data_IF_122488626920
#
_entry.id   IF_122488626920
#
_cell.length_a   1.000
_cell.length_b   1.000
_cell.length_c   1.000
_cell.angle_alpha   90.00
_cell.angle_beta   90.00
_cell.angle_gamma   90.00
#
_symmetry.space_group_name_H-M   'P 1'
#
loop_
_entity.id
_entity.type
_entity.pdbx_description
1 polymer ?
#
# COMPACT_ATOMS: atom_id res chain seq x y z
N UNK A 1 -3.55 -30.49 -52.17
CA UNK A 1 -2.20 -30.04 -51.69
C UNK A 1 -2.30 -29.43 -50.39
N UNK A 2 -2.75 -29.35 -49.11
CA UNK A 2 -3.32 -28.68 -48.04
C UNK A 2 -2.94 -29.69 -46.92
N UNK A 3 -2.56 -31.03 -46.76
CA UNK A 3 -2.32 -31.44 -45.62
C UNK A 3 -1.04 -31.22 -44.53
N UNK A 4 -0.18 -30.50 -45.17
CA UNK A 4 1.09 -30.20 -44.43
C UNK A 4 1.45 -28.83 -43.94
N UNK A 5 0.40 -28.10 -43.57
CA UNK A 5 0.37 -26.96 -42.94
C UNK A 5 -0.31 -27.14 -41.62
N UNK A 6 -1.17 -28.16 -41.68
CA UNK A 6 -2.11 -28.55 -40.28
C UNK A 6 -1.39 -29.30 -39.33
N UNK A 7 -0.33 -30.41 -40.22
CA UNK A 7 0.48 -31.08 -39.15
C UNK A 7 1.17 -30.20 -38.32
N UNK A 8 1.99 -29.03 -39.48
CA UNK A 8 2.92 -27.85 -38.46
C UNK A 8 2.68 -27.48 -37.09
N UNK A 9 0.78 -26.75 -37.35
CA UNK A 9 0.39 -26.25 -36.27
C UNK A 9 -0.27 -27.38 -35.22
N UNK A 10 -0.49 -28.37 -35.73
CA UNK A 10 -0.59 -29.17 -34.49
C UNK A 10 0.22 -29.39 -33.64
N UNK A 11 1.67 -29.84 -34.13
CA UNK A 11 2.82 -30.03 -33.39
C UNK A 11 3.20 -29.05 -32.53
N UNK A 12 2.73 -27.89 -33.28
CA UNK A 12 3.35 -26.28 -32.54
C UNK A 12 2.67 -26.21 -31.03
N UNK A 13 1.22 -26.56 -30.93
CA UNK A 13 0.17 -26.42 -29.99
C UNK A 13 0.48 -27.61 -29.45
N UNK A 14 0.65 -28.49 -29.63
CA UNK A 14 1.16 -29.64 -28.52
C UNK A 14 2.43 -29.06 -27.72
N UNK A 15 3.41 -28.79 -28.66
CA UNK A 15 4.74 -27.90 -27.97
C UNK A 15 4.30 -27.30 -26.91
N UNK A 16 3.72 -25.89 -27.37
CA UNK A 16 2.95 -25.04 -26.08
C UNK A 16 2.56 -25.81 -24.97
N UNK A 17 1.75 -26.23 -25.09
CA UNK A 17 0.93 -27.54 -24.33
C UNK A 17 1.55 -28.07 -23.17
N UNK A 18 2.54 -28.43 -23.89
CA UNK A 18 3.75 -29.39 -23.05
C UNK A 18 4.63 -28.67 -22.33
N UNK A 19 5.15 -26.95 -22.54
CA UNK A 19 5.56 -25.77 -22.09
C UNK A 19 4.77 -25.51 -21.06
N UNK A 20 3.77 -25.12 -21.15
CA UNK A 20 2.81 -24.90 -20.48
C UNK A 20 2.30 -25.43 -19.28
N UNK A 21 2.12 -26.98 -19.46
CA UNK A 21 1.99 -28.06 -18.87
C UNK A 21 3.54 -27.92 -17.45
N UNK A 22 4.98 -28.25 -18.20
CA UNK A 22 6.26 -28.53 -17.52
C UNK A 22 6.26 -26.38 -16.88
N UNK A 23 5.72 -25.45 -16.98
CA UNK A 23 5.39 -24.37 -16.62
C UNK A 23 4.82 -24.27 -15.46
N UNK A 24 3.51 -24.95 -15.37
CA UNK A 24 2.84 -25.26 -14.35
C UNK A 24 3.56 -26.41 -13.24
N UNK A 25 4.28 -27.08 -13.48
CA UNK A 25 5.28 -28.13 -12.62
C UNK A 25 6.09 -27.43 -11.83
N UNK A 26 7.02 -26.46 -12.42
CA UNK A 26 8.09 -25.87 -12.18
C UNK A 26 7.49 -24.35 -11.14
N UNK A 27 6.50 -23.75 -11.55
CA UNK A 27 5.50 -22.72 -10.53
C UNK A 27 4.92 -23.69 -9.74
N UNK A 28 5.48 -23.57 -8.50
CA UNK A 28 4.74 -23.86 -7.20
C UNK A 28 3.25 -23.53 -7.32
N UNK A 29 2.40 -24.26 -7.47
CA UNK A 29 0.94 -23.68 -7.19
C UNK A 29 0.91 -23.08 -6.13
N UNK A 30 0.90 -21.59 -5.81
CA UNK A 30 1.06 -20.80 -4.39
C UNK A 30 0.12 -21.55 -3.33
N UNK A 31 0.36 -22.12 -3.12
CA UNK A 31 0.50 -23.16 -1.69
C UNK A 31 -0.13 -21.89 -0.42
N UNK A 32 -1.41 -22.13 -0.24
CA UNK A 32 -2.13 -20.90 0.93
C UNK A 32 -0.38 -21.10 1.96
N UNK A 33 0.51 -20.45 2.47
CA UNK A 33 1.66 -20.24 3.28
C UNK A 33 1.15 -21.04 4.58
N UNK A 34 1.93 -21.94 5.25
CA UNK A 34 1.55 -22.79 6.37
C UNK A 34 2.00 -22.16 7.40
N UNK A 35 0.52 -21.45 8.45
CA UNK A 35 1.16 -20.94 9.47
C UNK A 35 1.48 -21.73 10.11
N UNK A 36 2.30 -21.20 11.36
CA UNK A 36 3.03 -19.86 11.69
C UNK A 36 4.31 -19.56 10.26
N UNK A 37 4.20 -18.98 9.21
CA UNK A 37 5.14 -18.61 8.34
C UNK A 37 6.46 -17.58 9.56
N UNK A 38 7.61 -18.37 9.24
CA UNK A 38 8.64 -16.99 10.09
C UNK A 38 8.30 -15.91 9.80
N UNK A 39 7.95 -15.67 8.45
CA UNK A 39 7.84 -13.93 8.49
C UNK A 39 6.63 -13.31 9.56
N UNK A 40 5.66 -13.84 9.95
CA UNK A 40 4.80 -13.59 10.62
C UNK A 40 5.25 -13.35 12.43
N UNK A 41 6.03 -14.30 12.63
CA UNK A 41 7.19 -14.78 13.68
C UNK A 41 8.17 -13.50 13.54
N UNK A 42 8.60 -13.05 12.86
CA UNK A 42 9.32 -12.23 12.32
C UNK A 42 8.96 -10.84 12.84
N UNK A 43 7.69 -10.09 12.19
CA UNK A 43 6.90 -8.74 11.66
C UNK A 43 6.14 -8.78 12.95
N UNK A 44 5.62 -9.84 13.73
CA UNK A 44 4.48 -9.96 14.68
C UNK A 44 3.30 -9.38 13.97
N UNK A 45 2.30 -9.23 14.94
CA UNK A 45 0.67 -8.88 14.69
C UNK A 45 0.49 -7.42 14.57
N UNK A 46 1.96 -6.74 14.31
CA UNK A 46 0.84 -5.50 13.67
C UNK A 46 2.42 -4.50 12.69
N UNK A 47 1.31 -4.45 11.82
CA UNK A 47 2.28 -3.66 10.47
C UNK A 47 2.31 -1.75 11.28
N UNK A 48 3.59 -1.47 11.64
CA UNK A 48 3.51 0.16 11.29
C UNK A 48 3.28 1.12 10.38
N UNK A 49 2.36 1.99 9.94
CA UNK A 49 2.51 2.89 9.25
C UNK A 49 2.89 4.74 10.08
N UNK A 50 3.97 4.89 9.45
CA UNK A 50 4.32 6.43 9.86
C UNK A 50 3.15 7.40 9.25
N UNK A 51 2.95 8.41 9.64
CA UNK A 51 2.48 9.82 9.03
C UNK A 51 3.43 11.05 9.47
N UNK A 52 3.96 11.57 8.46
CA UNK A 52 4.45 13.27 8.56
C UNK A 52 3.69 13.92 8.04
N UNK A 53 3.28 14.15 9.66
CA UNK A 53 2.51 16.04 9.74
C UNK A 53 3.04 16.91 9.03
N UNK A 54 2.02 17.80 8.56
CA UNK A 54 2.40 19.35 8.07
C UNK A 54 3.13 19.91 9.53
N UNK A 55 4.35 20.40 8.64
CA UNK A 55 4.89 21.71 9.46
C UNK A 55 3.76 22.74 9.91
N UNK A 56 3.22 23.15 8.96
CA UNK A 56 2.17 24.31 9.16
C UNK A 56 0.96 24.33 9.92
N UNK A 57 0.86 24.39 11.23
CA UNK A 57 -0.16 24.65 12.58
C UNK A 57 -1.52 24.42 11.92
N UNK A 58 -1.77 25.29 11.27
CA UNK A 58 -3.33 25.13 10.90
C UNK A 58 -3.50 23.81 9.77
N UNK A 59 -3.04 23.33 9.38
CA UNK A 59 -2.63 21.91 8.71
C UNK A 59 -3.17 21.23 9.33
N UNK A 60 -2.00 20.99 9.77
CA UNK A 60 -1.38 19.96 10.96
C UNK A 60 -2.70 19.75 11.67
N UNK A 61 -3.70 20.92 12.70
CA UNK A 61 -4.46 20.66 13.36
C UNK A 61 -5.30 19.26 12.50
N UNK A 62 -5.47 20.21 11.19
CA UNK A 62 -6.71 19.17 11.03
C UNK A 62 -6.54 17.62 10.53
N UNK A 63 -5.43 17.89 9.77
CA UNK A 63 -4.55 15.81 9.37
C UNK A 63 -4.76 15.15 10.85
N UNK A 64 -4.27 15.58 12.13
CA UNK A 64 -4.28 14.86 13.13
C UNK A 64 -5.38 14.73 13.37
N UNK A 65 -6.44 15.72 13.59
CA UNK A 65 -7.91 15.48 13.31
C UNK A 65 -8.66 14.31 13.30
N UNK A 66 -7.98 14.35 11.81
CA UNK A 66 -8.89 13.24 10.46
C UNK A 66 -7.77 12.09 10.75
N UNK A 67 -6.91 12.12 11.02
CA UNK A 67 -6.31 11.03 11.28
C UNK A 67 -6.74 10.38 12.52
N UNK A 68 -6.87 10.78 13.57
CA UNK A 68 -7.50 10.00 15.50
C UNK A 68 -9.10 9.58 15.15
N UNK A 69 -9.61 10.13 13.82
CA UNK A 69 -11.05 9.62 13.94
C UNK A 69 -10.87 8.68 12.69
N UNK A 70 -9.94 8.63 11.94
CA UNK A 70 -10.08 7.25 11.47
C UNK A 70 -9.35 6.11 12.07
N UNK A 71 -8.89 6.55 12.80
CA UNK A 71 -8.09 5.37 13.71
C UNK A 71 -9.49 4.92 14.69
N UNK A 72 -9.86 5.62 15.25
CA UNK A 72 -11.10 5.33 15.75
C UNK A 72 -11.99 4.33 15.29
N UNK A 73 -12.54 5.04 13.87
CA UNK A 73 -13.57 4.33 12.80
C UNK A 73 -12.65 3.19 13.02
N UNK A 74 -11.60 2.55 12.56
CA UNK A 74 -11.27 1.63 12.42
C UNK A 74 -11.39 0.52 14.26
N UNK A 75 -11.12 1.07 15.13
CA UNK A 75 -11.16 0.04 16.20
C UNK A 75 -12.28 0.37 16.46
N UNK A 76 -13.11 0.94 16.23
CA UNK A 76 -15.24 0.71 16.56
C UNK A 76 -14.94 -0.33 15.32
N UNK A 77 -14.77 -0.68 14.46
CA UNK A 77 -14.91 -1.80 13.05
C UNK A 77 -14.47 -3.23 13.89
N UNK A 78 -13.38 -3.01 14.24
CA UNK A 78 -12.59 -4.49 15.07
C UNK A 78 -13.28 -4.81 16.08
N UNK A 79 -13.94 -4.11 16.96
CA UNK A 79 -14.56 -4.31 17.96
C UNK A 79 -15.91 -4.49 18.34
N UNK A 80 -16.52 -4.39 16.84
CA UNK A 80 -17.93 -5.02 16.15
C UNK A 80 -18.61 -6.05 16.56
N UNK A 81 -19.77 -6.39 17.23
CA UNK A 81 -19.91 -7.37 18.26
C UNK A 81 -20.17 -8.84 16.64
N UNK A 82 -19.98 -9.71 16.39
CA UNK A 82 -19.68 -10.73 15.23
C UNK A 82 -21.07 -11.03 15.27
N UNK A 83 -22.20 -11.41 16.57
CA UNK A 83 -23.58 -11.51 16.76
C UNK A 83 -24.16 -11.09 16.29
N UNK A 84 -24.15 -9.74 15.46
CA UNK A 84 -25.28 -8.57 14.86
C UNK A 84 -25.14 -9.17 13.84
N UNK A 85 -23.74 -9.77 12.62
CA UNK A 85 -23.69 -9.57 11.55
C UNK A 85 -24.23 -10.90 11.19
N UNK A 86 -24.43 -11.96 11.63
CA UNK A 86 -25.12 -12.99 11.27
C UNK A 86 -26.41 -13.03 9.93
N UNK A 87 -27.12 -11.64 10.38
CA UNK A 87 -28.06 -11.78 8.78
C UNK A 87 -27.54 -10.81 7.64
N UNK A 88 -26.45 -10.69 7.18
CA UNK A 88 -25.38 -10.43 6.63
C UNK A 88 -25.07 -12.06 5.20
N UNK A 89 -25.05 -11.03 4.28
CA UNK A 89 -23.96 -12.29 3.34
C UNK A 89 -22.95 -12.56 3.72
N UNK A 90 -22.60 -14.11 3.40
CA UNK A 90 -21.33 -14.84 4.36
C UNK A 90 -20.21 -14.24 3.47
N UNK A 91 -20.43 -13.78 2.20
CA UNK A 91 -19.16 -12.92 2.14
C UNK A 91 -18.91 -11.01 2.53
N UNK A 92 -19.88 -10.85 2.92
CA UNK A 92 -19.34 -9.35 3.95
C UNK A 92 -19.09 -9.74 5.03
N UNK A 93 -18.78 -11.10 5.61
CA UNK A 93 -18.27 -11.59 7.31
C UNK A 93 -16.95 -11.31 7.38
N UNK A 94 -16.21 -11.56 6.47
CA UNK A 94 -14.52 -11.53 6.40
C UNK A 94 -13.84 -9.89 6.81
N UNK A 95 -14.90 -9.21 7.96
CA UNK A 95 -14.21 -7.86 8.12
C UNK A 95 -12.73 -7.63 9.13
N UNK A 96 -12.03 -8.90 8.31
CA UNK A 96 -10.81 -8.55 8.43
C UNK A 96 -9.85 -7.89 7.31
N UNK A 97 -10.10 -6.27 7.99
CA UNK A 97 -9.54 -5.56 6.45
C UNK A 97 -7.40 -6.08 5.97
N UNK A 98 -7.01 -6.70 7.05
CA UNK A 98 -5.75 -7.26 6.55
C UNK A 98 -5.56 -8.51 7.37
N UNK A 99 -4.68 -9.44 6.08
CA UNK A 99 -4.72 -10.68 6.57
C UNK A 99 -3.89 -11.04 7.33
N UNK A 100 -4.29 -13.17 7.69
CA UNK A 100 -3.35 -13.42 9.09
C UNK A 100 -3.73 -12.71 10.45
N UNK A 101 -4.91 -11.89 10.45
CA UNK A 101 -5.06 -11.23 12.14
C UNK A 101 -3.97 -9.95 12.11
N UNK A 102 -3.64 -9.30 11.07
CA UNK A 102 -2.54 -8.49 10.93
C UNK A 102 -3.46 -6.96 11.81
N UNK A 103 -2.83 -6.23 12.50
CA UNK A 103 -3.20 -4.54 13.23
C UNK A 103 -2.54 -3.84 12.49
N UNK A 104 -3.08 -2.85 11.68
CA UNK A 104 -2.32 -1.83 11.81
C UNK A 104 -1.91 -0.34 12.84
N UNK A 105 -0.33 -0.19 13.00
CA UNK A 105 -0.95 0.92 14.04
C UNK A 105 0.03 2.27 13.45
N UNK A 106 -0.53 3.41 13.80
CA UNK A 106 -0.01 4.69 13.01
C UNK A 106 0.89 5.45 13.96
N UNK A 107 1.80 5.46 13.50
CA UNK A 107 3.36 6.65 14.23
C UNK A 107 3.32 8.06 13.86
N UNK A 108 2.61 9.06 14.03
CA UNK A 108 2.57 9.83 13.69
C UNK A 108 3.86 11.11 15.07
N UNK A 109 4.54 11.64 13.86
CA UNK A 109 5.86 12.40 13.42
C UNK A 109 5.38 14.34 13.03
N UNK A 110 5.66 15.03 13.46
CA UNK A 110 5.66 16.63 13.05
C UNK A 110 7.01 16.74 13.44
N UNK A 111 7.42 17.32 11.97
CA UNK A 111 8.70 18.29 11.96
C UNK A 111 8.81 19.35 13.08
N UNK A 112 10.19 20.00 13.32
CA UNK A 112 10.42 20.74 14.16
C UNK A 112 9.93 22.24 13.56
N UNK A 113 10.14 22.54 12.12
CA UNK A 113 10.08 23.53 11.36
C UNK A 113 9.33 23.47 10.63
N UNK A 114 9.16 24.42 9.52
CA UNK A 114 8.77 24.08 7.85
C UNK A 114 10.10 24.40 6.98
N UNK A 115 11.38 24.43 7.11
CA UNK A 115 12.27 24.19 6.25
C UNK A 115 13.03 22.92 6.26
N UNK A 116 13.05 22.98 4.82
CA UNK A 116 13.17 20.85 4.21
C UNK A 116 14.30 20.26 5.14
N UNK A 117 15.44 20.85 6.12
CA UNK A 117 16.36 19.66 6.56
C UNK A 117 15.26 19.66 7.79
N UNK A 118 14.40 20.41 8.28
CA UNK A 118 13.43 19.46 9.78
C UNK A 118 12.32 18.50 9.36
N UNK A 119 12.18 18.40 7.67
CA UNK A 119 11.43 17.16 7.00
C UNK A 119 11.58 16.61 7.00
N UNK A 120 13.22 16.29 6.40
CA UNK A 120 14.42 15.21 6.42
C UNK A 120 14.61 14.53 7.65
N UNK A 121 14.99 15.05 8.37
CA UNK A 121 15.26 14.54 9.87
C UNK A 121 13.94 14.03 10.20
N UNK A 122 13.09 14.43 10.25
CA UNK A 122 11.66 13.84 10.61
C UNK A 122 11.65 12.62 9.82
N UNK A 123 11.34 12.94 8.82
CA UNK A 123 11.32 11.01 7.56
C UNK A 123 12.75 10.54 8.18
N UNK A 124 13.69 10.44 7.52
CA UNK A 124 14.66 9.82 7.66
C UNK A 124 15.21 9.22 9.37
N UNK A 125 15.52 10.34 10.31
CA UNK A 125 16.01 9.74 11.58
C UNK A 125 14.76 9.41 12.28
N UNK A 126 13.31 10.35 12.59
CA UNK A 126 12.60 9.67 13.42
C UNK A 126 11.05 8.45 12.91
N UNK A 127 10.92 8.80 11.89
CA UNK A 127 9.82 7.93 11.26
C UNK A 127 10.99 6.70 10.25
N UNK A 128 11.95 7.04 10.07
CA UNK A 128 12.64 5.82 9.43
C UNK A 128 13.03 4.85 10.79
N UNK A 129 13.78 5.18 11.78
CA UNK A 129 14.08 4.25 12.79
C UNK A 129 12.54 3.84 13.49
N UNK A 130 11.60 4.00 13.55
CA UNK A 130 10.48 3.42 13.89
C UNK A 130 10.08 2.09 13.01
N UNK A 131 10.57 1.86 12.21
CA UNK A 131 10.49 0.62 11.59
C UNK A 131 9.08 0.67 10.74
N UNK A 132 8.68 1.94 10.13
CA UNK A 132 7.27 1.83 9.46
C UNK A 132 7.42 1.31 8.07
N UNK A 133 6.34 0.61 7.67
CA UNK A 133 6.09 0.02 6.38
C UNK A 133 5.75 1.08 4.97
N UNK A 134 4.98 1.39 5.30
CA UNK A 134 4.37 2.77 4.43
C UNK A 134 4.68 4.10 5.09
N UNK A 135 4.21 5.58 4.76
CA UNK A 135 4.14 6.61 5.44
C UNK A 135 3.87 7.65 4.59
N UNK A 136 2.46 7.83 5.40
CA UNK A 136 1.37 8.83 5.15
C UNK A 136 2.24 10.28 4.74
N UNK A 137 1.95 11.39 3.98
CA UNK A 137 2.26 12.29 3.93
C UNK A 137 1.18 13.53 3.30
N UNK A 138 1.86 14.57 3.93
CA UNK A 138 1.03 15.73 3.16
C UNK A 138 1.33 17.01 3.19
N UNK A 139 1.92 16.94 1.74
CA UNK A 139 2.73 18.06 1.37
C UNK A 139 1.72 19.18 0.89
N UNK A 140 2.31 20.52 1.35
CA UNK A 140 1.39 21.78 0.60
C UNK A 140 2.10 22.19 -0.51
N UNK A 141 3.00 22.18 -0.68
CA UNK A 141 3.10 22.46 -2.37
C UNK A 141 4.13 21.40 -3.58
N UNK A 142 4.88 21.84 -4.22
CA UNK A 142 5.28 20.94 -5.29
C UNK A 142 6.57 20.58 -4.86
N UNK A 143 7.60 21.05 -4.11
CA UNK A 143 8.70 21.34 -3.64
C UNK A 143 8.65 20.49 -2.64
N UNK A 144 7.83 20.28 -1.77
CA UNK A 144 7.74 19.00 -0.51
C UNK A 144 7.36 17.98 -1.36
N UNK A 145 6.35 17.83 -2.09
CA UNK A 145 6.08 16.68 -2.75
C UNK A 145 7.52 16.18 -3.33
N UNK A 146 8.06 16.75 -4.30
CA UNK A 146 9.53 16.07 -4.67
C UNK A 146 11.01 15.68 -3.88
N UNK A 147 10.57 16.53 -2.67
CA UNK A 147 11.49 15.85 -1.73
C UNK A 147 10.66 14.49 -0.44
N UNK A 148 9.95 14.44 -0.48
CA UNK A 148 9.32 13.21 -0.23
C UNK A 148 9.27 11.91 -0.75
N UNK A 149 9.08 12.32 -2.28
CA UNK A 149 9.67 11.29 -3.51
C UNK A 149 11.07 10.88 -3.14
N UNK A 150 11.95 11.77 -2.93
CA UNK A 150 13.55 11.63 -2.55
C UNK A 150 14.00 10.98 -1.33
N UNK A 151 13.05 11.02 -0.50
CA UNK A 151 13.07 10.60 0.74
C UNK A 151 12.61 8.81 0.51
N UNK A 152 11.39 8.76 -0.12
CA UNK A 152 10.73 7.75 -0.45
C UNK A 152 11.76 6.48 -1.00
N UNK A 153 12.95 7.38 -2.29
CA UNK A 153 13.57 6.31 -2.92
C UNK A 153 15.07 5.83 -2.26
N UNK A 154 15.04 6.87 -1.09
CA UNK A 154 16.29 6.74 -0.35
C UNK A 154 16.18 5.82 0.96
N UNK A 155 14.89 5.71 1.99
CA UNK A 155 14.25 4.95 3.03
C UNK A 155 13.90 3.71 2.20
N UNK A 156 13.97 3.40 0.82
CA UNK A 156 12.94 1.96 0.17
C UNK A 156 11.69 1.82 0.94
N UNK A 157 11.15 3.03 1.38
CA UNK A 157 10.02 2.77 2.31
C UNK A 157 8.65 3.74 1.43
N UNK A 158 7.71 3.36 0.97
CA UNK A 158 6.63 3.58 -0.04
C UNK A 158 6.07 5.07 0.93
N UNK A 159 6.03 6.45 0.16
CA UNK A 159 5.27 7.51 0.81
C UNK A 159 4.15 7.92 -0.20
N UNK A 160 2.94 7.98 0.66
CA UNK A 160 1.80 7.92 0.03
C UNK A 160 1.06 9.34 0.12
N UNK A 161 1.23 10.10 -0.52
CA UNK A 161 0.86 11.93 -0.48
C UNK A 161 -0.40 12.42 -0.50
N UNK A 162 -0.74 12.64 0.65
CA UNK A 162 -2.26 12.93 0.42
C UNK A 162 -2.48 14.22 0.15
N UNK A 163 -3.51 14.62 -0.77
CA UNK A 163 -3.65 15.96 -1.26
C UNK A 163 -4.71 16.44 -1.20
N UNK A 164 -5.20 18.20 -0.63
CA UNK A 164 -6.25 18.75 -0.33
C UNK A 164 -6.62 18.87 -1.71
N UNK A 165 -7.50 18.31 -2.28
CA UNK A 165 -8.40 18.95 -3.67
C UNK A 165 -9.27 20.25 -3.03
N UNK A 166 -7.86 21.13 -4.13
CA UNK A 166 -8.90 22.73 -4.20
C UNK A 166 -10.57 21.95 -4.59
N UNK A 167 -11.97 22.83 -4.54
CA UNK A 167 -12.75 22.93 -5.03
C UNK A 167 -12.99 22.29 -6.51
N UNK A 168 -13.40 21.34 -6.90
CA UNK A 168 -13.68 20.88 -8.18
C UNK A 168 -14.39 21.67 -9.11
N UNK A 169 -14.30 22.73 -9.35
CA UNK A 169 -15.18 24.23 -10.32
C UNK A 169 -15.83 22.92 -11.38
N UNK A 170 -17.02 22.23 -11.39
CA UNK A 170 -17.97 22.14 -12.34
C UNK A 170 -17.63 22.04 -13.60
N UNK A 171 -16.62 21.39 -14.03
CA UNK A 171 -16.60 20.65 -15.49
C UNK A 171 -16.84 19.38 -15.28
N UNK A 172 -18.27 18.40 -14.94
CA UNK A 172 -18.52 17.43 -15.47
C UNK A 172 -17.99 16.24 -15.43
N UNK A 173 -17.43 15.26 -14.80
CA UNK A 173 -17.27 13.78 -15.10
C UNK A 173 -16.12 13.16 -15.35
N UNK A 174 -15.49 13.15 -13.73
CA UNK A 174 -14.62 12.16 -13.49
C UNK A 174 -14.79 11.13 -11.94
N UNK A 175 -14.53 10.38 -11.51
CA UNK A 175 -14.66 9.97 -10.25
C UNK A 175 -12.96 9.74 -9.52
N UNK A 176 -13.15 10.71 -8.75
CA UNK A 176 -11.92 10.02 -7.69
C UNK A 176 -10.42 9.79 -8.50
N UNK A 177 -9.95 10.43 -8.31
CA UNK A 177 -8.57 10.07 -8.95
C UNK A 177 -7.50 9.91 -7.85
N UNK A 178 -7.33 9.01 -6.90
CA UNK A 178 -5.99 9.04 -6.23
C UNK A 178 -4.78 8.97 -6.72
N UNK A 179 -4.06 10.46 -7.26
CA UNK A 179 -3.40 10.72 -7.87
C UNK A 179 -1.80 9.90 -7.97
N UNK A 180 -1.62 8.35 -8.26
CA UNK A 180 -0.67 7.62 -7.46
C UNK A 180 0.38 8.25 -9.22
N UNK A 181 1.16 9.29 -9.15
CA UNK A 181 2.34 9.54 -9.98
C UNK A 181 3.26 8.26 -9.75
N UNK A 182 2.73 7.50 -10.82
CA UNK A 182 3.34 6.14 -11.83
C UNK A 182 3.83 6.69 -13.00
N UNK A 183 5.30 7.39 -12.88
CA UNK A 183 5.84 7.19 -14.36
C UNK A 183 7.11 6.97 -14.19
N UNK A 184 7.72 6.09 -14.55
CA UNK A 184 8.76 4.66 -14.15
C UNK A 184 8.85 4.52 -12.81
N UNK A 185 9.51 3.37 -12.56
CA UNK A 185 9.78 2.51 -13.35
C UNK A 185 9.40 0.95 -12.45
N UNK A 186 8.80 0.72 -13.86
CA UNK A 186 8.82 -1.08 -13.89
C UNK A 186 9.65 -1.60 -14.37
N UNK A 187 10.91 -1.70 -12.88
CA UNK A 187 12.01 -2.79 -12.44
C UNK A 187 12.68 -2.73 -11.49
N UNK A 188 12.94 -4.08 -11.39
CA UNK A 188 13.22 -4.73 -9.63
C UNK A 188 12.69 -4.55 -9.14
N UNK A 189 11.96 -5.33 -8.35
CA UNK A 189 11.74 -6.47 -7.65
C UNK A 189 11.85 -7.64 -7.78
N UNK A 190 13.63 -8.00 -7.96
CA UNK A 190 14.58 -9.09 -8.00
C UNK A 190 15.32 -8.91 -7.57
N UNK A 191 15.37 -9.13 -6.12
CA UNK A 191 16.73 -9.63 -4.85
C UNK A 191 16.00 -10.19 -4.13
N UNK A 192 16.50 -11.58 -3.90
CA UNK A 192 16.41 -13.19 -3.21
C UNK A 192 15.60 -12.87 -1.95
#
# INVERSE_FOLDING_TARGET
>A
MSSTSSRSRSLSLLQLFLLFLLLQLFLPPGLPHPQPCLLLQRIGHKVRVGALLPAQRGVRVRVQAALNRAVEERDNRENRDPEREKDRDPEMRTNFFLPYNLSVELVSRQPVAADPDSVLRCGCADLGASGVSAVLAFPQNREELLQLDLMSSFMEIPFISVLEQGEPSLSEGEPTSVQRLRDSETQLFDVY
#
